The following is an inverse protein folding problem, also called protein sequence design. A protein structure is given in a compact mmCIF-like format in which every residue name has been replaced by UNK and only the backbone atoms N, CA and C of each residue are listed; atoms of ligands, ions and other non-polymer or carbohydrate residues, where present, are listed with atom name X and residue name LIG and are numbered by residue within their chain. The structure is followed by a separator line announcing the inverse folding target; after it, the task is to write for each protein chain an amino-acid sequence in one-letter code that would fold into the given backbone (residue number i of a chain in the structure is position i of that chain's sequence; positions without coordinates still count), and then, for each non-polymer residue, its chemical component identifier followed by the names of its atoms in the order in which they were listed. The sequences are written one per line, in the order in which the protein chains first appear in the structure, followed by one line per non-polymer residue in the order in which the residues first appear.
data_IF_401738420197
#
_entry.id   IF_401738420197
#
_cell.length_a   1.000
_cell.length_b   1.000
_cell.length_c   1.000
_cell.angle_alpha   90.00
_cell.angle_beta   90.00
_cell.angle_gamma   90.00
#
_symmetry.space_group_name_H-M   'P 1'
#
loop_
_entity.id
_entity.type
_entity.pdbx_description
1 polymer ?
#
# COMPACT_ATOMS: atom_id res chain seq x y z
N UNK A 1 7.53 1.89 11.82
CA UNK A 1 7.54 3.53 11.68
C UNK A 1 9.01 3.75 11.27
N UNK A 2 8.62 5.04 10.34
CA UNK A 2 9.56 5.75 9.85
C UNK A 2 9.12 7.29 9.74
N UNK A 3 10.01 7.95 9.32
CA UNK A 3 9.66 9.46 9.69
C UNK A 3 10.39 10.41 8.34
N UNK A 4 9.74 11.60 8.36
CA UNK A 4 10.97 12.26 7.25
C UNK A 4 11.15 11.81 6.06
N UNK A 5 12.42 12.00 5.91
CA UNK A 5 12.82 12.13 4.15
C UNK A 5 13.30 10.23 4.44
N UNK A 6 13.35 9.31 5.88
CA UNK A 6 13.27 8.22 5.57
C UNK A 6 12.19 7.17 5.06
N UNK A 7 10.91 7.93 5.13
CA UNK A 7 9.62 7.31 4.26
C UNK A 7 9.74 6.89 3.36
N UNK A 8 10.67 7.76 2.14
CA UNK A 8 11.14 7.32 1.48
C UNK A 8 12.31 6.21 0.43
N UNK A 9 12.54 5.42 1.81
CA UNK A 9 13.01 3.99 1.64
C UNK A 9 11.80 3.15 2.15
N UNK A 10 11.63 2.37 0.78
CA UNK A 10 10.70 1.16 0.29
C UNK A 10 10.60 0.22 1.42
N UNK A 11 11.84 -0.33 2.28
CA UNK A 11 12.15 -1.20 2.95
C UNK A 11 12.74 -0.14 4.31
N UNK A 12 12.27 0.72 4.48
CA UNK A 12 12.55 1.87 5.64
C UNK A 12 13.02 1.27 7.35
N UNK A 13 13.76 1.32 8.21
CA UNK A 13 14.16 1.03 9.53
C UNK A 13 14.05 2.24 10.26
N UNK A 14 13.45 2.02 11.40
CA UNK A 14 13.71 2.92 12.30
C UNK A 14 14.93 3.45 12.85
N UNK A 15 15.01 5.15 13.12
CA UNK A 15 16.58 4.86 13.50
C UNK A 15 16.68 6.10 14.40
N UNK A 16 17.53 6.48 14.87
CA UNK A 16 17.75 7.76 16.21
C UNK A 16 16.79 8.93 15.24
N UNK A 17 16.76 9.30 14.53
CA UNK A 17 16.18 10.51 13.66
C UNK A 17 14.71 10.83 14.43
N UNK A 18 14.72 12.32 15.22
CA UNK A 18 13.42 12.67 15.88
C UNK A 18 12.28 12.68 14.61
N UNK A 19 11.12 12.72 15.28
CA UNK A 19 10.32 13.41 14.48
C UNK A 19 10.34 14.62 14.89
N UNK A 20 9.67 15.54 14.05
CA UNK A 20 9.45 16.78 13.49
C UNK A 20 8.41 17.21 12.82
N UNK A 21 8.10 18.54 13.63
CA UNK A 21 6.63 19.29 12.49
C UNK A 21 7.20 19.32 10.96
N UNK A 22 6.26 18.77 10.08
CA UNK A 22 6.39 18.46 8.49
C UNK A 22 6.72 17.44 7.96
N UNK A 23 7.37 16.16 9.21
CA UNK A 23 7.33 15.04 8.15
C UNK A 23 6.39 14.41 8.14
N UNK A 24 6.12 13.43 6.99
CA UNK A 24 5.75 12.29 6.58
C UNK A 24 5.80 11.28 7.82
N UNK A 25 4.94 10.41 8.20
CA UNK A 25 5.17 9.37 9.41
C UNK A 25 4.40 8.05 9.18
N UNK A 26 5.20 7.52 8.33
CA UNK A 26 4.51 5.99 7.51
C UNK A 26 4.97 4.92 9.06
N UNK A 27 3.65 4.45 8.95
CA UNK A 27 3.68 2.97 10.02
C UNK A 27 3.33 2.12 9.48
N UNK A 28 3.52 1.21 9.56
CA UNK A 28 3.53 -0.56 8.71
C UNK A 28 3.37 -1.35 9.69
N UNK A 29 2.21 -2.19 10.20
CA UNK A 29 2.57 -3.09 11.61
C UNK A 29 0.99 -4.33 10.90
N UNK A 30 1.40 -5.79 11.79
CA UNK A 30 0.48 -6.20 11.69
C UNK A 30 0.67 -7.22 13.23
N UNK A 31 -0.68 -7.73 12.92
CA UNK A 31 -0.50 -9.11 14.15
C UNK A 31 -0.56 -10.36 14.15
N UNK A 32 -0.76 -11.39 14.66
CA UNK A 32 -0.32 -12.75 14.27
C UNK A 32 -1.93 -13.01 15.13
N UNK A 33 -2.99 -13.87 15.26
CA UNK A 33 -3.99 -14.83 15.97
C UNK A 33 -4.26 -15.82 15.19
N UNK A 34 -3.78 -16.80 16.31
CA UNK A 34 -4.03 -18.74 16.11
C UNK A 34 -3.22 -18.54 14.55
N UNK A 35 -1.87 -17.97 14.07
CA UNK A 35 -1.18 -18.14 13.32
C UNK A 35 -1.45 -17.40 12.01
N UNK A 36 -2.49 -16.92 12.05
CA UNK A 36 -2.91 -16.18 10.70
C UNK A 36 -2.22 -14.99 11.19
N UNK A 37 -1.99 -14.30 9.88
CA UNK A 37 -1.12 -12.56 9.97
C UNK A 37 -1.94 -11.54 9.75
N UNK A 38 -1.81 -10.10 9.91
CA UNK A 38 -2.16 -8.87 9.46
C UNK A 38 -1.50 -8.31 8.85
N UNK A 39 -1.50 -7.14 7.90
CA UNK A 39 -0.91 -6.48 7.88
C UNK A 39 -1.54 -5.62 7.23
N UNK A 40 -0.91 -4.00 7.55
CA UNK A 40 -1.77 -2.66 7.11
C UNK A 40 -0.02 -1.59 7.27
N UNK A 41 -0.83 -0.69 6.26
CA UNK A 41 0.57 0.71 7.04
C UNK A 41 -0.64 2.36 6.37
N UNK A 42 -0.06 2.74 6.74
CA UNK A 42 -0.77 4.32 7.20
C UNK A 42 0.08 5.14 7.02
N UNK A 43 0.19 6.43 5.94
CA UNK A 43 1.16 7.25 6.25
C UNK A 43 0.49 9.08 6.69
N UNK A 44 0.75 9.37 7.12
CA UNK A 44 0.57 10.33 8.21
C UNK A 44 1.51 11.52 7.69
N UNK A 45 1.05 12.92 8.35
CA UNK A 45 1.71 14.20 8.66
C UNK A 45 2.30 14.84 9.99
N UNK A 46 2.92 15.17 10.15
CA UNK A 46 3.39 16.11 11.82
C UNK A 46 3.04 17.17 11.59
N UNK A 47 2.04 17.76 11.56
CA UNK A 47 1.28 19.63 11.54
C UNK A 47 0.72 19.48 10.30
N UNK A 48 1.17 20.00 9.30
CA UNK A 48 0.78 20.35 7.67
C UNK A 48 1.26 19.81 6.76
N UNK A 49 0.40 19.27 5.82
CA UNK A 49 1.31 18.41 4.62
C UNK A 49 1.36 19.60 3.55
N UNK A 50 2.60 19.74 3.01
CA UNK A 50 2.28 20.51 1.79
C UNK A 50 1.96 20.26 0.66
N UNK A 51 1.62 21.07 -0.56
CA UNK A 51 0.55 20.56 -1.46
C UNK A 51 1.40 19.75 -2.16
N UNK A 52 2.32 19.29 -2.34
CA UNK A 52 3.16 17.89 -3.77
C UNK A 52 3.01 17.22 -2.51
N UNK A 53 3.14 16.86 -1.30
CA UNK A 53 2.86 15.63 -0.75
C UNK A 53 0.99 15.52 -0.51
N UNK A 54 -0.04 16.70 -0.42
CA UNK A 54 -1.30 16.38 -0.41
C UNK A 54 -1.32 15.90 -2.37
N UNK A 55 -0.79 16.06 -3.57
CA UNK A 55 -1.32 15.51 -4.51
C UNK A 55 -0.61 14.54 -4.64
N UNK A 56 0.63 14.03 -4.21
CA UNK A 56 0.75 12.56 -4.35
C UNK A 56 -0.21 11.40 -3.50
N UNK A 57 -0.21 12.17 -2.46
CA UNK A 57 -1.40 11.00 -1.31
C UNK A 57 -2.44 10.72 -1.85
N UNK A 58 -3.52 11.98 -3.02
CA UNK A 58 -4.86 11.67 -3.34
C UNK A 58 -4.29 10.67 -4.13
N UNK A 59 -3.53 10.41 -5.04
CA UNK A 59 -2.86 9.71 -6.14
C UNK A 59 -2.93 8.30 -5.52
N UNK A 60 -2.03 7.79 -4.22
CA UNK A 60 -2.15 6.39 -3.64
C UNK A 60 -3.65 6.66 -2.94
N UNK A 61 -4.08 7.39 -2.52
CA UNK A 61 -5.46 7.20 -2.01
C UNK A 61 -6.03 6.74 -3.12
N UNK A 62 -6.67 7.40 -4.67
CA UNK A 62 -7.28 6.86 -5.55
C UNK A 62 -6.79 5.67 -6.02
N UNK A 63 -5.24 5.48 -6.34
CA UNK A 63 -5.20 3.56 -6.33
C UNK A 63 -5.64 2.87 -5.60
N UNK A 64 -5.87 3.16 -4.17
CA UNK A 64 -6.38 2.11 -3.52
C UNK A 64 -7.39 1.92 -3.73
N UNK A 65 -8.41 2.94 -4.10
CA UNK A 65 -10.07 2.88 -4.86
C UNK A 65 -10.28 2.66 -5.41
N UNK A 66 -9.38 2.50 -6.51
CA UNK A 66 -9.08 1.58 -8.21
C UNK A 66 -9.01 0.40 -7.87
N UNK A 67 -8.08 -0.09 -7.06
CA UNK A 67 -7.36 -1.64 -7.10
C UNK A 67 -8.93 -2.30 -6.03
N UNK A 68 -9.60 -1.39 -5.10
CA UNK A 68 -10.92 -2.61 -4.29
C UNK A 68 -11.72 -2.46 -5.51
N UNK A 69 -11.63 -1.63 -6.37
CA UNK A 69 -12.66 -2.26 -7.78
C UNK A 69 -12.24 -3.05 -8.63
N UNK A 70 -10.91 -3.57 -8.74
CA UNK A 70 -10.60 -4.03 -10.13
C UNK A 70 -10.08 -5.80 -9.15
N UNK A 71 -9.05 -5.98 -8.17
CA UNK A 71 -9.83 -7.10 -7.59
C UNK A 71 -10.01 -8.01 -7.36
N UNK A 72 -10.64 -8.41 -7.92
CA UNK A 72 -11.76 -10.03 -7.64
C UNK A 72 -11.02 -11.15 -8.33
N UNK A 73 -12.21 -12.07 -7.98
CA UNK A 73 -12.01 -13.59 -8.56
C UNK A 73 -11.74 -13.67 -10.09
N UNK A 74 -10.71 -14.38 -9.90
CA UNK A 74 -10.10 -14.39 -11.96
C UNK A 74 -9.45 -13.30 -12.31
N UNK A 75 -8.90 -12.06 -11.78
CA UNK A 75 -7.95 -11.49 -12.52
C UNK A 75 -6.28 -12.11 -11.44
N UNK A 76 -5.65 -11.99 -12.76
CA UNK A 76 -4.48 -11.99 -12.20
C UNK A 76 -3.59 -11.01 -11.48
N UNK A 77 -2.57 -11.79 -10.97
CA UNK A 77 -2.20 -10.95 -10.23
C UNK A 77 -0.60 -9.72 -11.11
N UNK A 78 -0.60 -10.10 -12.13
CA UNK A 78 0.10 -9.39 -13.32
C UNK A 78 -0.93 -8.47 -13.54
N UNK A 79 -2.34 -8.36 -13.88
CA UNK A 79 -3.31 -7.43 -14.16
C UNK A 79 -3.83 -6.42 -13.35
N UNK A 80 -3.45 -7.00 -12.02
CA UNK A 80 -4.12 -6.45 -10.69
C UNK A 80 -2.88 -4.82 -10.38
N UNK A 81 -1.06 -5.45 -10.32
CA UNK A 81 -0.16 -4.59 -10.21
C UNK A 81 -0.09 -3.80 -11.90
N UNK A 82 -0.80 -4.08 -12.79
CA UNK A 82 -1.03 -3.28 -13.99
C UNK A 82 -1.44 -2.32 -14.37
N UNK A 83 -2.73 -2.71 -13.57
CA UNK A 83 -3.96 -1.47 -13.77
C UNK A 83 -3.57 -0.48 -12.88
N UNK A 84 -3.28 -0.75 -11.71
CA UNK A 84 -2.92 0.70 -10.77
C UNK A 84 -1.27 0.49 -10.75
N UNK A 85 -0.07 0.21 -11.37
CA UNK A 85 0.91 0.75 -11.78
C UNK A 85 0.94 1.96 -13.44
N UNK A 86 -0.51 1.45 -14.09
CA UNK A 86 -0.67 2.39 -14.74
C UNK A 86 -1.21 3.39 -14.45
N UNK A 87 -2.12 3.82 -13.31
CA UNK A 87 -2.70 5.07 -13.02
C UNK A 87 -2.13 5.89 -12.62
N UNK A 88 -0.72 5.25 -11.56
CA UNK A 88 0.35 5.95 -11.08
C UNK A 88 1.48 6.48 -12.21
N UNK A 89 1.85 5.99 -13.26
CA UNK A 89 2.28 6.86 -14.13
C UNK A 89 1.71 7.60 -15.15
N UNK A 90 0.19 7.51 -15.10
CA UNK A 90 -0.34 8.34 -16.04
C UNK A 90 -0.48 9.34 -15.69
N UNK A 91 -0.49 9.82 -13.75
CA UNK A 91 -0.51 10.97 -13.00
C UNK A 91 1.38 11.54 -12.59
N UNK A 92 2.02 10.85 -13.35
CA UNK A 92 3.24 11.11 -13.63
C UNK A 92 4.35 10.70 -12.47
N UNK A 93 4.02 9.56 -11.62
CA UNK A 93 4.74 9.30 -10.44
C UNK A 93 5.56 7.76 -11.36
N UNK A 94 5.35 7.66 -12.08
CA UNK A 94 6.30 6.05 -13.14
C UNK A 94 7.08 5.75 -12.33
N UNK A 95 8.15 7.08 -12.26
CA UNK A 95 9.66 6.09 -11.18
C UNK A 95 9.68 6.03 -10.05
N UNK A 96 8.17 6.42 -9.50
CA UNK A 96 8.05 6.43 -7.80
C UNK A 96 7.51 5.00 -7.19
N UNK A 97 6.59 4.60 -7.85
CA UNK A 97 6.57 3.22 -7.69
C UNK A 97 7.20 1.78 -7.67
N UNK A 98 7.66 1.33 -6.88
CA UNK A 98 8.92 0.54 -7.12
C UNK A 98 9.20 -1.12 -6.80
N UNK A 99 7.89 -1.11 -6.18
CA UNK A 99 7.58 -2.39 -5.93
C UNK A 99 6.11 -3.26 -6.11
N UNK A 100 5.75 -4.17 -5.58
CA UNK A 100 4.70 -5.16 -6.15
C UNK A 100 3.45 -4.75 -5.24
N UNK A 101 2.94 -4.42 -6.03
CA UNK A 101 1.34 -4.26 -5.87
C UNK A 101 1.01 -4.80 -4.44
N UNK A 102 1.65 -5.96 -4.31
CA UNK A 102 0.77 -6.65 -3.21
C UNK A 102 1.62 -8.27 -3.18
N UNK A 103 0.71 -8.91 -2.04
CA UNK A 103 0.81 -10.40 -1.81
C UNK A 103 0.05 -11.35 -0.99
N UNK A 104 -0.42 -12.50 -1.52
CA UNK A 104 -1.46 -12.87 -0.89
C UNK A 104 -0.78 -12.90 0.97
N UNK A 105 -1.85 -13.02 1.88
CA UNK A 105 -0.99 -13.23 3.79
C UNK A 105 -1.78 -14.28 4.51
N UNK A 106 -1.45 -15.19 4.80
CA UNK A 106 -1.96 -16.49 5.63
C UNK A 106 -1.24 -16.56 7.19
N UNK A 107 -1.07 -17.78 6.92
CA UNK A 107 0.87 -18.11 7.61
C UNK A 107 1.58 -17.45 7.65
N UNK A 108 2.03 -17.19 6.33
CA UNK A 108 3.19 -16.67 6.01
C UNK A 108 2.82 -14.55 5.90
N UNK A 109 3.55 -14.10 5.99
CA UNK A 109 3.69 -12.87 6.03
C UNK A 109 3.24 -12.17 4.50
N UNK A 110 4.22 -12.92 3.61
CA UNK A 110 3.75 -12.89 2.03
C UNK A 110 3.88 -14.33 1.55
N UNK A 111 3.18 -14.81 1.14
CA UNK A 111 2.52 -15.98 0.45
C UNK A 111 2.18 -15.75 -1.15
N UNK A 112 1.87 -16.69 -1.91
CA UNK A 112 0.78 -16.20 -2.91
C UNK A 112 -0.62 -16.57 -2.77
N UNK A 113 -0.95 -15.68 -3.84
CA UNK A 113 -0.83 -15.09 -4.68
C UNK A 113 0.06 -14.17 -5.12
N UNK A 114 1.05 -13.98 -5.81
CA UNK A 114 1.72 -12.43 -5.26
C UNK A 114 0.61 -11.34 -7.06
N UNK A 115 0.73 -10.06 -6.21
CA UNK A 115 0.29 -9.24 -7.34
C UNK A 115 1.57 -8.26 -7.99
N UNK A 116 2.45 -8.97 -8.74
CA UNK A 116 3.40 -8.12 -9.69
C UNK A 116 3.37 -8.49 -10.81
N UNK A 117 4.40 -7.34 -11.24
CA UNK A 117 4.27 -7.36 -13.10
C UNK A 117 4.75 -8.57 -13.63
N UNK A 118 5.40 -9.21 -12.88
CA UNK A 118 5.94 -10.78 -13.42
C UNK A 118 5.25 -11.98 -13.02
N UNK A 119 3.72 -12.10 -11.84
CA UNK A 119 3.06 -12.91 -11.44
C UNK A 119 2.03 -13.37 -12.80
N UNK A 120 2.35 -14.59 -12.51
CA UNK A 120 1.54 -15.86 -12.99
C UNK A 120 0.34 -16.02 -12.87
N UNK A 121 0.02 -15.60 -10.92
CA UNK A 121 -0.96 -16.27 -10.10
C UNK A 121 -2.19 -15.64 -10.42
N UNK A 122 -3.56 -16.25 -10.79
CA UNK A 122 -5.21 -16.08 -10.72
C UNK A 122 -5.28 -16.09 -9.45
N UNK A 123 -6.16 -15.16 -8.91
CA UNK A 123 -6.85 -15.14 -7.93
C UNK A 123 -8.24 -15.42 -8.35
N UNK A 124 -8.58 -16.16 -6.69
CA UNK A 124 -9.38 -17.50 -6.54
C UNK A 124 -10.32 -16.55 -5.66
N UNK A 125 -11.15 -17.74 -4.98
CA UNK A 125 -12.36 -17.23 -3.64
C UNK A 125 -11.31 -17.90 -2.16
N UNK A 126 -11.37 -17.51 -1.57
CA UNK A 126 -10.83 -17.75 0.12
C UNK A 126 -9.51 -16.98 -0.17
N UNK A 127 -8.97 -16.12 -1.41
CA UNK A 127 -7.68 -15.82 -1.03
C UNK A 127 -7.75 -13.96 -0.25
N UNK A 128 -6.82 -14.12 0.67
CA UNK A 128 -6.24 -12.82 1.12
C UNK A 128 -4.85 -11.90 0.66
N UNK A 129 -5.39 -10.79 -0.33
CA UNK A 129 -4.15 -10.41 -0.19
C UNK A 129 -4.03 -8.68 0.05
N UNK A 130 -2.55 -8.26 0.60
CA UNK A 130 -2.39 -6.81 0.39
C UNK A 130 -2.92 -6.42 -0.95
N UNK A 131 -2.56 -4.87 -0.53
CA UNK A 131 -3.55 -4.14 -1.90
C UNK A 131 -2.36 -2.77 -1.31
N UNK A 132 -1.23 -1.98 -1.70
CA UNK A 132 -0.34 -1.31 -0.68
C UNK A 132 0.43 -1.08 -2.31
N UNK A 133 -0.61 0.07 -2.73
CA UNK A 133 0.21 1.14 -3.53
C UNK A 133 1.14 2.43 -2.98
N UNK A 134 2.18 2.61 -3.73
CA UNK A 134 3.01 3.87 -2.95
C UNK A 134 3.81 4.52 -3.81
N UNK A 135 4.46 5.80 -3.69
CA UNK A 135 5.05 6.70 -4.06
C UNK A 135 5.66 7.19 -3.28
N UNK A 136 7.21 6.89 -3.41
CA UNK A 136 8.71 6.99 -3.12
C UNK A 136 9.35 7.74 -3.39
N UNK A 137 9.60 9.92 -2.96
CA UNK A 137 10.40 10.45 -3.78
C UNK A 137 11.86 10.73 -3.08
N UNK A 138 12.29 10.22 -3.17
CA UNK A 138 14.46 9.87 -2.53
C UNK A 138 14.62 11.22 -1.83
N UNK A 139 14.66 11.33 -0.81
CA UNK A 139 14.89 12.48 0.28
C UNK A 139 14.02 13.22 0.52
N UNK A 140 13.00 13.03 -0.48
CA UNK A 140 11.87 13.80 0.65
C UNK A 140 10.63 13.05 1.08
N UNK A 141 9.80 12.42 0.75
CA UNK A 141 9.18 11.41 1.06
C UNK A 141 8.74 10.27 0.47
N UNK A 142 7.87 9.33 1.13
CA UNK A 142 7.16 8.38 0.76
C UNK A 142 5.76 8.30 1.20
N UNK A 143 4.83 7.50 0.33
CA UNK A 143 3.53 7.31 1.18
C UNK A 143 3.01 5.82 0.39
N UNK A 144 2.45 5.06 1.45
CA UNK A 144 1.88 3.93 1.32
C UNK A 144 0.98 4.08 1.85
N UNK A 145 -0.30 3.53 1.66
CA UNK A 145 -1.55 2.94 2.21
C UNK A 145 -1.59 1.34 1.88
N UNK A 146 -2.14 0.64 2.66
CA UNK A 146 -2.23 -0.48 2.41
C UNK A 146 -3.05 -0.96 3.19
N UNK A 147 -4.05 -1.88 2.72
CA UNK A 147 -5.10 -2.59 2.92
C UNK A 147 -5.32 -4.18 2.91
N UNK A 148 -5.80 -4.93 3.58
CA UNK A 148 -6.19 -6.43 3.08
C UNK A 148 -7.31 -6.61 2.57
N UNK A 149 -7.08 -7.37 1.36
CA UNK A 149 -8.65 -7.83 0.93
C UNK A 149 -8.77 -9.12 0.91
N UNK A 150 -9.80 -9.37 0.87
CA UNK A 150 -10.67 -10.79 0.96
C UNK A 150 -11.39 -11.49 -0.43
N UNK A 151 -11.33 -11.78 -0.72
CA UNK A 151 -11.91 -12.39 -2.29
C UNK A 151 -12.57 -13.54 -2.04
N UNK A 152 -14.14 -13.15 -2.44
CA UNK A 152 -14.94 -13.96 -1.84
C UNK A 152 -15.64 -14.69 -3.78
N UNK A 153 -16.72 -15.55 -3.47
CA UNK A 153 -16.79 -15.72 -4.74
C UNK A 153 -17.70 -14.86 -5.34
N UNK A 154 -18.70 -13.83 -4.77
CA UNK A 154 -19.57 -12.75 -5.28
C UNK A 154 -18.78 -11.41 -5.15
N UNK A 155 -17.68 -11.73 -5.01
CA UNK A 155 -16.85 -9.82 -5.02
C UNK A 155 -15.55 -9.76 -4.03
N UNK A 156 -14.95 -8.68 -3.76
CA UNK A 156 -13.96 -8.42 -2.64
C UNK A 156 -14.32 -7.35 -1.39
N UNK A 157 -14.11 -8.10 -0.34
CA UNK A 157 -13.87 -6.98 1.01
C UNK A 157 -12.86 -6.82 1.44
N UNK A 158 -12.66 -5.31 1.90
CA UNK A 158 -11.76 -4.79 2.50
C UNK A 158 -11.91 -5.11 3.97
N UNK A 159 -11.09 -5.84 4.43
CA UNK A 159 -10.80 -6.35 5.96
C UNK A 159 -9.94 -5.09 6.77
N UNK A 160 -9.63 -4.20 6.11
CA UNK A 160 -9.16 -3.26 6.62
C UNK A 160 -10.07 -1.92 6.98
N UNK A 161 -10.40 -1.35 8.27
CA UNK A 161 -11.32 -0.47 8.50
C UNK A 161 -10.74 0.76 9.06
N UNK A 162 -9.53 0.80 8.82
CA UNK A 162 -8.70 2.37 9.23
C UNK A 162 -8.92 3.08 8.07
N UNK A 163 -9.53 4.85 8.83
CA UNK A 163 -9.31 5.57 7.25
C UNK A 163 -8.46 5.48 6.43
N UNK A 164 -8.55 5.83 5.03
CA UNK A 164 -7.15 6.24 3.89
C UNK A 164 -7.40 7.52 4.28
N UNK A 165 -8.02 8.59 4.73
CA UNK A 165 -8.08 9.96 4.49
C UNK A 165 -6.77 10.40 5.28
N UNK A 166 -5.75 11.44 4.61
CA UNK A 166 -4.89 12.31 5.21
C UNK A 166 -4.86 13.03 6.34
N UNK A 167 -4.25 12.51 7.48
CA UNK A 167 -4.11 12.64 8.87
C UNK A 167 -2.86 13.48 8.76
N UNK A 168 -3.55 14.65 9.36
CA UNK A 168 -2.68 15.47 9.70
C UNK A 168 -2.36 15.64 11.55
N UNK A 169 -1.37 15.57 12.09
CA UNK A 169 -1.75 15.43 13.52
C UNK A 169 -0.82 16.88 14.14
#
# INVERSE_FOLDING_TARGET
CVSGANTSLINGRATDKKIESGDALMLEFGAVYNGYRSDMARTLVVGKADEEFKKAYRIVQDACVIGRLYIKKGVSGQAADGEIRRYIEENGYRDYFRHSLGHGIGVQLAEAPYLSSDSKDILTAGNVVTLEPGIYIKGKFGIRIEDLLYISASGTENLTRTTRDLIEL
#
